data_IF_423437301074
#
_entry.id   IF_423437301074
#
_cell.length_a   1.000
_cell.length_b   1.000
_cell.length_c   1.000
_cell.angle_alpha   90.00
_cell.angle_beta   90.00
_cell.angle_gamma   90.00
#
_symmetry.space_group_name_H-M   'P 1'
#
loop_
_entity.id
_entity.type
_entity.pdbx_description
1 polymer ?
#
# COMPACT_ATOMS: atom_id res chain seq x y z
N UNK A 1 7.08 -18.44 -0.79
CA UNK A 1 7.24 -17.10 -1.27
C UNK A 1 6.67 -17.06 -1.95
N UNK A 2 6.23 -15.80 -2.73
CA UNK A 2 5.43 -15.34 -4.15
C UNK A 2 6.49 -15.93 -4.82
N UNK A 3 6.27 -16.94 -6.29
CA UNK A 3 7.64 -17.45 -7.19
C UNK A 3 7.79 -16.13 -7.56
N UNK A 4 8.80 -16.30 -8.35
CA UNK A 4 9.98 -15.04 -8.98
C UNK A 4 9.07 -14.83 -10.49
N UNK A 5 8.25 -16.00 -10.58
CA UNK A 5 7.55 -15.92 -12.26
C UNK A 5 6.21 -16.00 -11.66
N UNK A 6 5.18 -15.03 -12.09
CA UNK A 6 3.49 -14.73 -11.68
C UNK A 6 3.26 -14.49 -12.80
N UNK A 7 2.37 -14.78 -14.01
CA UNK A 7 1.15 -14.69 -14.62
C UNK A 7 -0.38 -14.68 -14.30
N UNK A 8 -0.67 -13.71 -14.81
CA UNK A 8 -2.77 -13.26 -14.42
C UNK A 8 -2.74 -13.26 -15.58
N UNK A 9 -3.97 -14.35 -15.79
CA UNK A 9 -4.39 -14.28 -17.37
C UNK A 9 -6.22 -13.84 -17.12
N UNK A 10 -6.46 -13.05 -18.43
CA UNK A 10 -7.79 -12.23 -18.08
C UNK A 10 -7.82 -11.65 -16.51
N UNK A 11 -6.88 -10.77 -16.89
CA UNK A 11 -7.49 -9.69 -15.62
C UNK A 11 -8.26 -8.50 -15.74
N UNK A 12 -9.09 -8.37 -16.04
CA UNK A 12 -10.83 -7.27 -15.63
C UNK A 12 -9.79 -5.93 -16.24
N UNK A 13 -10.24 -5.78 -17.54
CA UNK A 13 -9.51 -4.26 -17.81
C UNK A 13 -8.10 -4.09 -18.06
N UNK A 14 -7.24 -5.12 -18.30
CA UNK A 14 -5.96 -4.81 -18.28
C UNK A 14 -5.38 -5.86 -19.44
N UNK A 15 -5.92 -7.19 -19.61
CA UNK A 15 -5.90 -8.77 -20.12
C UNK A 15 -5.09 -9.44 -19.28
N UNK A 16 -3.97 -9.67 -20.04
CA UNK A 16 -2.73 -10.74 -19.09
C UNK A 16 -1.89 -9.81 -18.38
N UNK A 17 -1.26 -10.29 -17.39
CA UNK A 17 0.00 -9.56 -16.17
C UNK A 17 0.91 -10.25 -16.01
N UNK A 18 2.38 -10.53 -16.38
CA UNK A 18 3.07 -11.45 -16.20
C UNK A 18 4.51 -10.31 -15.64
N UNK A 19 4.60 -11.26 -14.26
CA UNK A 19 5.46 -10.42 -13.66
C UNK A 19 6.63 -11.27 -13.55
N UNK A 20 8.04 -10.86 -13.48
CA UNK A 20 9.23 -11.44 -13.37
C UNK A 20 10.11 -10.51 -12.29
N UNK A 21 9.97 -11.32 -10.73
CA UNK A 21 10.34 -10.62 -10.09
C UNK A 21 11.79 -10.93 -9.26
N UNK A 22 12.77 -10.29 -8.63
CA UNK A 22 13.91 -10.95 -8.47
C UNK A 22 13.38 -11.73 -6.99
N UNK A 23 14.46 -12.90 -6.64
CA UNK A 23 14.30 -14.01 -5.25
C UNK A 23 14.47 -12.66 -4.31
N UNK A 24 14.32 -13.19 -2.93
CA UNK A 24 14.68 -12.55 -1.99
C UNK A 24 14.90 -10.85 -1.50
N UNK A 25 13.89 -10.26 -2.33
CA UNK A 25 13.56 -8.89 -2.50
C UNK A 25 12.76 -8.54 -1.05
N UNK A 26 12.99 -7.88 -0.15
CA UNK A 26 12.03 -6.68 0.84
C UNK A 26 10.68 -6.16 0.26
N UNK A 27 11.39 -5.44 -0.80
CA UNK A 27 10.13 -4.54 -1.22
C UNK A 27 10.20 -4.86 -3.08
N UNK A 28 9.20 -4.68 -3.59
CA UNK A 28 8.88 -4.88 -5.03
C UNK A 28 8.12 -3.63 -5.77
N UNK A 29 8.67 -2.43 -5.96
CA UNK A 29 7.95 -1.21 -6.59
C UNK A 29 7.49 -1.63 -7.81
N UNK A 30 6.59 -1.44 -8.43
CA UNK A 30 5.46 -1.35 -9.35
C UNK A 30 5.57 0.65 -9.97
N UNK A 31 5.99 0.82 -11.32
CA UNK A 31 6.05 1.86 -12.02
C UNK A 31 5.51 1.89 -13.54
N UNK A 32 4.75 3.10 -14.06
CA UNK A 32 4.35 2.68 -15.29
C UNK A 32 3.70 3.80 -15.67
N UNK A 33 2.80 4.08 -16.68
CA UNK A 33 2.09 5.31 -17.08
C UNK A 33 0.79 4.87 -16.53
N UNK A 34 0.10 5.48 -16.34
CA UNK A 34 -1.36 5.78 -15.93
C UNK A 34 -2.43 5.03 -16.66
N UNK A 35 -3.16 3.72 -16.30
CA UNK A 35 -3.87 3.51 -16.71
C UNK A 35 -2.86 1.65 -17.56
N UNK A 36 -2.01 1.69 -17.11
CA UNK A 36 -1.32 0.47 -17.15
C UNK A 36 -1.67 -0.67 -16.46
N UNK A 37 -2.37 -0.48 -15.67
CA UNK A 37 -2.61 -1.80 -14.76
C UNK A 37 -2.11 -2.07 -13.44
N UNK A 38 -1.28 -1.03 -12.69
CA UNK A 38 -0.46 -1.03 -11.50
C UNK A 38 -1.93 -2.00 -10.05
N UNK A 39 -2.98 -0.89 -10.09
CA UNK A 39 -3.59 -0.91 -8.76
C UNK A 39 -4.24 -2.02 -9.41
N UNK A 40 -4.86 -2.96 -10.37
CA UNK A 40 -5.23 -4.12 -10.85
C UNK A 40 -4.33 -5.27 -10.53
N UNK A 41 -3.32 -5.27 -11.03
CA UNK A 41 -1.96 -6.09 -10.52
C UNK A 41 -1.84 -6.53 -9.04
N UNK A 42 -2.09 -5.11 -8.17
CA UNK A 42 -1.81 -5.37 -6.88
C UNK A 42 -3.07 -6.02 -6.53
N UNK A 43 -4.30 -5.63 -7.03
CA UNK A 43 -5.65 -6.44 -6.46
C UNK A 43 -5.29 -7.77 -6.91
N UNK A 44 -4.79 -8.45 -7.81
CA UNK A 44 -4.83 -9.64 -8.59
C UNK A 44 -4.12 -9.99 -7.21
N UNK A 45 -2.75 -9.72 -7.37
CA UNK A 45 -1.90 -10.24 -6.24
C UNK A 45 -2.56 -10.90 -4.77
N UNK A 46 -3.13 -9.65 -4.00
CA UNK A 46 -3.59 -9.93 -3.05
C UNK A 46 -5.05 -10.69 -3.10
N UNK A 47 -5.51 -10.74 -3.66
CA UNK A 47 -6.54 -11.75 -4.01
C UNK A 47 -5.99 -13.21 -4.10
N UNK A 48 -5.02 -13.39 -5.44
CA UNK A 48 -4.69 -14.61 -4.83
C UNK A 48 -3.95 -14.47 -3.37
N UNK A 49 -3.13 -13.84 -2.80
CA UNK A 49 -2.74 -14.16 -1.56
C UNK A 49 -3.81 -14.78 -0.39
N UNK A 50 -5.10 -14.13 -0.47
CA UNK A 50 -6.12 -14.36 0.39
C UNK A 50 -6.49 -15.57 0.01
N UNK A 51 -6.78 -16.25 -1.30
CA UNK A 51 -6.92 -16.93 -1.48
C UNK A 51 -6.38 -18.44 -0.79
N UNK A 52 -5.04 -18.30 -1.17
CA UNK A 52 -3.66 -18.65 -0.58
C UNK A 52 -3.48 -18.86 1.14
N UNK A 53 -4.51 -17.98 1.67
CA UNK A 53 -4.43 -17.41 3.08
C UNK A 53 -4.62 -19.47 3.73
N UNK A 54 -4.51 -19.71 5.21
CA UNK A 54 -4.49 -21.25 5.60
C UNK A 54 -5.87 -21.09 6.30
N UNK A 55 -5.90 -19.89 7.16
CA UNK A 55 -6.50 -19.40 8.12
C UNK A 55 -8.03 -19.25 7.55
N UNK A 56 -8.57 -19.14 6.31
CA UNK A 56 -9.62 -18.65 5.55
C UNK A 56 -10.47 -19.33 5.47
N UNK A 57 -11.82 -18.99 6.32
CA UNK A 57 -13.06 -20.28 5.85
C UNK A 57 -13.52 -19.97 4.95
N UNK A 58 -14.20 -21.35 4.95
CA UNK A 58 -14.36 -22.28 3.38
C UNK A 58 -15.56 -20.98 2.91
N UNK A 59 -16.58 -20.36 3.37
CA UNK A 59 -17.43 -19.37 3.03
C UNK A 59 -16.65 -18.09 2.76
N UNK A 60 -15.73 -17.34 3.18
CA UNK A 60 -14.98 -16.29 2.74
C UNK A 60 -14.63 -16.69 1.34
N UNK A 61 -13.80 -18.02 1.33
CA UNK A 61 -13.22 -17.93 -0.07
C UNK A 61 -14.33 -18.41 -1.21
N UNK A 62 -15.09 -19.00 -0.59
CA UNK A 62 -16.18 -19.21 -2.27
C UNK A 62 -16.99 -17.52 -2.31
N UNK A 63 -17.24 -16.46 -1.62
CA UNK A 63 -17.03 -15.29 -1.47
C UNK A 63 -15.98 -14.33 -2.31
N UNK A 64 -15.40 -14.72 -2.30
CA UNK A 64 -13.98 -14.33 -2.94
C UNK A 64 -13.76 -14.83 -4.65
N UNK A 65 -14.17 -16.45 -4.52
CA UNK A 65 -14.45 -16.78 -5.85
C UNK A 65 -15.08 -15.85 -6.85
N UNK A 66 -16.21 -15.42 -6.27
CA UNK A 66 -17.46 -15.21 -7.09
C UNK A 66 -16.85 -13.32 -7.73
N UNK A 67 -15.68 -12.90 -7.28
CA UNK A 67 -15.50 -11.50 -7.70
C UNK A 67 -13.71 -11.39 -7.74
N UNK A 68 -13.31 -12.41 -8.33
CA UNK A 68 -11.99 -12.36 -8.62
C UNK A 68 -11.66 -11.92 -10.13
N UNK A 69 -10.38 -10.96 -9.84
CA UNK A 69 -10.37 -10.01 -10.72
C UNK A 69 -9.69 -10.55 -12.17
N UNK A 70 -8.73 -11.83 -11.83
CA UNK A 70 -8.58 -12.54 -12.62
C UNK A 70 -9.19 -14.15 -13.52
N UNK A 71 -8.59 -14.79 -14.62
CA UNK A 71 -8.88 -15.82 -14.79
C UNK A 71 -7.96 -16.70 -14.15
N UNK A 72 -7.09 -17.08 -14.16
CA UNK A 72 -6.33 -17.89 -13.91
C UNK A 72 -4.48 -17.33 -13.53
N UNK A 73 -4.18 -18.52 -12.80
CA UNK A 73 -2.55 -17.77 -12.58
C UNK A 73 -1.97 -18.75 -12.97
N UNK A 74 -0.31 -18.47 -13.02
CA UNK A 74 0.49 -19.25 -13.05
C UNK A 74 1.76 -19.13 -12.26
N UNK A 75 2.52 -19.95 -11.92
CA UNK A 75 3.45 -19.19 -10.52
C UNK A 75 4.67 -20.33 -11.45
N UNK A 76 5.63 -20.08 -11.55
CA UNK A 76 7.32 -20.67 -11.88
C UNK A 76 6.80 -22.13 -12.63
N UNK A 77 5.76 -21.74 -13.80
CA UNK A 77 5.51 -22.90 -15.25
C UNK A 77 4.19 -23.82 -14.17
N UNK A 78 3.70 -23.91 -13.26
CA UNK A 78 2.95 -24.82 -12.67
C UNK A 78 1.54 -23.73 -13.04
N UNK A 79 0.61 -24.50 -13.61
CA UNK A 79 -0.69 -23.63 -13.89
C UNK A 79 -1.09 -23.96 -12.89
N UNK A 80 -2.31 -22.71 -12.03
CA UNK A 80 -3.13 -22.94 -11.38
C UNK A 80 -4.38 -23.06 -12.14
N UNK A 81 -5.60 -23.87 -12.64
CA UNK A 81 -6.76 -23.53 -13.86
C UNK A 81 -7.39 -22.48 -13.06
N UNK A 82 -8.00 -22.18 -14.17
CA UNK A 82 -9.62 -21.87 -14.27
C UNK A 82 -10.42 -21.23 -12.80
N UNK A 83 -9.98 -20.34 -12.44
CA UNK A 83 -10.20 -19.79 -11.08
C UNK A 83 -11.89 -18.97 -11.35
N UNK A 84 -12.59 -18.84 -12.51
CA UNK A 84 -13.62 -17.89 -12.69
C UNK A 84 -14.49 -18.81 -12.87
N UNK A 85 -14.32 -19.75 -14.10
CA UNK A 85 -15.46 -20.66 -14.59
C UNK A 85 -15.65 -21.63 -14.11
N UNK A 86 -15.04 -22.38 -13.37
CA UNK A 86 -15.02 -23.79 -12.25
C UNK A 86 -16.29 -24.15 -11.12
N UNK A 87 -16.09 -22.37 -10.06
CA UNK A 87 -16.89 -22.29 -9.46
C UNK A 87 -16.20 -23.59 -8.40
N UNK A 88 -15.58 -23.95 -8.78
CA UNK A 88 -15.23 -25.54 -8.39
C UNK A 88 -13.14 -25.93 -8.12
N UNK A 89 -12.62 -24.52 -8.13
CA UNK A 89 -11.04 -24.63 -7.76
C UNK A 89 -11.04 -25.28 -6.40
N UNK A 90 -10.18 -26.57 -6.23
CA UNK A 90 -10.10 -27.14 -4.90
C UNK A 90 -9.11 -26.43 -4.21
N UNK A 91 -9.28 -25.99 -2.98
CA UNK A 91 -8.27 -25.24 -2.47
C UNK A 91 -7.33 -25.66 -2.27
N UNK A 92 -7.09 -27.07 -2.24
CA UNK A 92 -6.55 -27.97 -2.04
C UNK A 92 -5.13 -27.82 -2.85
N UNK A 93 -5.42 -27.47 -4.15
CA UNK A 93 -4.61 -27.34 -5.40
C UNK A 93 -3.53 -25.89 -5.14
N UNK A 94 -3.94 -25.02 -4.61
CA UNK A 94 -3.21 -24.01 -4.10
C UNK A 94 -2.21 -23.71 -3.38
N UNK A 95 -1.71 -23.45 -3.44
CA UNK A 95 0.48 -23.28 -2.22
C UNK A 95 0.15 -22.68 -1.10
N UNK A 96 -0.56 -23.00 -0.13
CA UNK A 96 -1.20 -22.37 1.54
C UNK A 96 -0.11 -22.10 1.68
N UNK A 97 -0.10 -20.61 2.43
CA UNK A 97 0.48 -19.93 3.21
C UNK A 97 0.01 -19.65 4.79
N UNK A 98 0.73 -18.66 6.37
CA UNK A 98 -0.28 -18.32 7.24
C UNK A 98 0.58 -17.08 7.34
N UNK A 99 0.99 -15.98 6.78
CA UNK A 99 1.83 -14.73 6.64
C UNK A 99 0.33 -14.01 6.59
N UNK A 100 -0.17 -12.94 7.43
CA UNK A 100 -0.36 -11.70 7.50
C UNK A 100 -0.38 -11.52 5.84
N UNK A 101 -1.20 -10.97 5.65
CA UNK A 101 -1.54 -9.65 4.19
C UNK A 101 -2.16 -9.03 4.61
N UNK A 102 -1.60 -7.69 3.99
CA UNK A 102 -2.48 -6.43 4.00
C UNK A 102 -2.80 -5.67 2.50
N UNK A 103 -3.59 -5.17 2.09
CA UNK A 103 -3.69 -4.27 0.73
C UNK A 103 -3.85 -2.68 1.16
N UNK A 104 -3.75 -1.93 1.12
CA UNK A 104 -3.30 -0.75 1.68
C UNK A 104 -4.06 0.30 0.44
N UNK A 105 -5.03 1.14 -0.18
CA UNK A 105 -5.65 1.77 -1.02
C UNK A 105 -5.08 3.07 -0.61
N UNK A 106 -4.92 3.43 -2.16
CA UNK A 106 -4.39 4.63 -2.29
C UNK A 106 -5.08 5.66 -1.04
N UNK A 107 -6.65 5.78 -1.43
CA UNK A 107 -6.98 6.83 -0.95
C UNK A 107 -7.49 7.25 0.31
N UNK A 108 -7.85 8.06 0.91
CA UNK A 108 -8.04 8.69 2.75
C UNK A 108 -6.72 8.43 3.19
N UNK A 109 -5.67 8.62 2.79
CA UNK A 109 -4.57 8.77 3.72
C UNK A 109 -4.48 10.17 4.34
N UNK A 110 -4.96 11.57 4.03
CA UNK A 110 -4.54 12.39 4.17
C UNK A 110 -5.09 12.65 5.51
N UNK A 111 -6.42 12.91 5.31
CA UNK A 111 -7.39 13.26 6.27
C UNK A 111 -7.92 12.77 7.77
N UNK A 112 -7.80 13.19 8.89
CA UNK A 112 -8.49 13.12 10.31
C UNK A 112 -9.50 13.92 10.24
N UNK A 113 -11.00 12.98 10.36
CA UNK A 113 -11.80 13.56 10.57
C UNK A 113 -12.28 12.87 11.90
N UNK A 114 -12.90 13.91 12.72
CA UNK A 114 -13.63 13.29 14.12
C UNK A 114 -15.15 12.86 13.65
N UNK A 115 -15.31 11.61 13.80
CA UNK A 115 -17.19 10.90 13.64
C UNK A 115 -17.22 10.61 14.89
N UNK A 116 -18.32 10.30 15.94
CA UNK A 116 -19.18 9.87 16.74
C UNK A 116 -20.06 8.91 16.14
N UNK A 117 -18.99 8.03 16.01
CA UNK A 117 -19.44 6.66 15.88
C UNK A 117 -19.93 5.95 17.45
N UNK A 118 -20.74 4.80 17.43
CA UNK A 118 -20.95 4.36 18.43
C UNK A 118 -20.21 2.97 18.98
N UNK A 119 -19.01 3.08 19.89
CA UNK A 119 -18.30 1.93 20.07
C UNK A 119 -19.11 0.61 20.28
N UNK A 120 -19.05 -0.62 19.30
CA UNK A 120 -19.48 -1.73 19.89
C UNK A 120 -18.40 -2.80 20.35
N UNK A 121 -18.37 -3.60 21.28
CA UNK A 121 -17.76 -4.48 22.16
C UNK A 121 -17.05 -5.51 20.24
N UNK A 122 -15.62 -5.32 20.65
CA UNK A 122 -14.80 -5.59 19.18
C UNK A 122 -15.13 -7.28 19.04
N UNK A 123 -15.00 -8.02 19.97
CA UNK A 123 -15.50 -9.95 20.36
C UNK A 123 -14.25 -10.43 20.40
N UNK A 124 -13.41 -11.45 20.65
CA UNK A 124 -12.77 -12.45 20.77
C UNK A 124 -11.69 -12.14 18.99
N UNK A 125 -10.53 -12.54 19.88
CA UNK A 125 -9.37 -12.74 18.73
C UNK A 125 -10.13 -13.16 17.50
N UNK A 126 -10.71 -14.64 17.36
CA UNK A 126 -11.30 -15.20 16.37
C UNK A 126 -12.83 -14.52 15.75
N UNK A 127 -13.51 -13.93 16.48
CA UNK A 127 -14.16 -13.01 15.95
C UNK A 127 -14.11 -11.67 15.04
N UNK A 128 -12.90 -11.23 15.58
CA UNK A 128 -11.99 -9.64 14.59
C UNK A 128 -11.36 -10.66 13.86
N UNK A 129 -10.28 -11.47 13.79
CA UNK A 129 -10.28 -11.84 12.47
C UNK A 129 -11.33 -12.19 11.54
N UNK A 130 -12.10 -12.84 11.61
CA UNK A 130 -12.89 -13.26 11.00
C UNK A 130 -13.94 -11.87 10.41
N UNK A 131 -14.25 -10.97 11.16
CA UNK A 131 -14.70 -9.91 10.71
C UNK A 131 -14.39 -9.05 9.78
N UNK A 132 -12.97 -8.82 10.22
CA UNK A 132 -12.14 -8.20 9.50
C UNK A 132 -11.65 -8.74 8.38
N UNK A 133 -11.42 -10.05 8.01
CA UNK A 133 -11.41 -10.83 6.65
C UNK A 133 -13.06 -10.53 5.94
N UNK A 134 -14.06 -10.48 6.24
CA UNK A 134 -15.49 -10.15 5.97
C UNK A 134 -15.45 -8.76 5.21
N UNK A 135 -14.72 -7.71 5.99
CA UNK A 135 -14.87 -6.53 5.79
C UNK A 135 -13.86 -6.20 4.31
N UNK A 136 -12.54 -6.80 4.27
CA UNK A 136 -12.07 -6.50 2.96
C UNK A 136 -12.82 -7.13 1.96
N UNK A 137 -13.18 -8.68 2.05
CA UNK A 137 -13.61 -9.42 1.03
C UNK A 137 -15.11 -8.30 0.93
N UNK A 138 -15.70 -7.91 1.30
CA UNK A 138 -17.27 -6.53 0.62
C UNK A 138 -16.52 -5.54 0.21
N UNK A 139 -15.46 -4.50 0.95
CA UNK A 139 -14.85 -3.91 0.28
C UNK A 139 -14.10 -4.15 -1.28
N UNK A 140 -13.59 -5.36 -1.19
CA UNK A 140 -13.73 -5.75 -2.29
C UNK A 140 -13.97 -6.26 -3.53
N UNK A 141 -15.72 -6.69 -3.12
CA UNK A 141 -16.68 -6.51 -4.66
C UNK A 141 -17.12 -5.37 -4.71
N UNK A 142 -17.45 -4.63 -3.76
CA UNK A 142 -17.88 -3.38 -3.87
C UNK A 142 -16.45 -2.15 -4.55
N UNK A 143 -15.21 -3.13 -5.11
CA UNK A 143 -14.60 -2.01 -5.61
C UNK A 143 -14.19 -0.57 -4.90
N UNK A 144 -14.40 -0.50 -3.61
CA UNK A 144 -14.23 -0.07 -2.79
C UNK A 144 -12.77 0.44 -2.53
N UNK A 145 -12.38 1.52 -2.46
CA UNK A 145 -11.08 2.70 -3.25
C UNK A 145 -10.09 2.62 -1.57
N UNK A 146 -10.45 2.15 -0.51
CA UNK A 146 -10.18 2.60 0.92
C UNK A 146 -10.32 0.99 1.55
N UNK A 147 -9.92 0.48 1.40
CA UNK A 147 -9.44 -0.96 1.88
C UNK A 147 -8.62 -0.52 2.86
N UNK A 148 -8.25 -1.31 4.41
CA UNK A 148 -7.74 -0.50 5.09
C UNK A 148 -7.47 0.65 5.51
N UNK A 149 -7.89 1.88 5.19
CA UNK A 149 -7.79 2.92 5.33
C UNK A 149 -9.07 4.29 5.50
N UNK A 150 -10.05 3.42 5.37
CA UNK A 150 -11.52 3.86 6.18
C UNK A 150 -11.51 4.19 7.78
N UNK A 151 -10.88 3.94 8.61
CA UNK A 151 -10.94 3.73 10.28
C UNK A 151 -10.26 5.20 9.99
N UNK A 152 -11.61 6.18 10.61
CA UNK A 152 -10.52 7.28 11.59
C UNK A 152 -9.40 7.00 12.61
N UNK A 153 -8.31 7.57 12.49
CA UNK A 153 -7.64 7.18 13.86
C UNK A 153 -7.94 7.43 15.28
N UNK A 154 -8.52 8.44 15.23
CA UNK A 154 -9.03 8.96 16.51
C UNK A 154 -9.87 8.09 17.02
N UNK A 155 -10.96 7.55 16.44
CA UNK A 155 -12.09 6.76 16.45
C UNK A 155 -10.76 5.12 17.06
N UNK A 156 -10.24 4.86 16.19
CA UNK A 156 -9.59 3.94 16.36
C UNK A 156 -9.04 3.38 17.70
N UNK A 157 -8.04 4.53 18.09
CA UNK A 157 -7.59 5.02 19.40
C UNK A 157 -8.42 4.88 20.68
N UNK A 158 -9.47 5.34 20.15
CA UNK A 158 -10.85 5.28 21.28
C UNK A 158 -10.73 3.79 21.65
N UNK A 159 -11.27 3.06 20.17
CA UNK A 159 -11.58 2.10 20.34
C UNK A 159 -11.35 1.11 21.20
N UNK A 160 -9.77 0.83 20.92
CA UNK A 160 -8.78 0.13 21.42
C UNK A 160 -8.72 0.59 23.08
N UNK A 161 -8.40 2.42 23.36
CA UNK A 161 -8.28 2.29 25.20
C UNK A 161 -9.58 1.64 25.54
N UNK A 162 -10.63 1.97 25.12
CA UNK A 162 -11.75 0.98 25.77
C UNK A 162 -11.84 -0.14 25.53
N UNK A 163 -10.94 -1.37 24.76
CA UNK A 163 -10.95 -2.70 24.90
C UNK A 163 -9.39 -2.76 26.08
N UNK A 164 -8.71 -1.79 26.47
CA UNK A 164 -7.40 -2.22 27.03
C UNK A 164 -8.16 -2.36 28.11
N UNK A 165 -7.82 -3.48 28.90
CA UNK A 165 -8.65 -3.45 30.22
C UNK A 165 -7.42 -4.84 30.94
N UNK A 166 -6.83 -4.41 32.13
CA UNK A 166 -6.07 -5.23 33.14
C UNK A 166 -6.71 -6.73 33.72
N UNK A 167 -8.15 -7.00 33.56
CA UNK A 167 -8.98 -7.78 33.92
C UNK A 167 -9.39 -8.83 32.41
N UNK A 168 -9.20 -8.56 30.65
CA UNK A 168 -9.01 -9.20 29.87
C UNK A 168 -7.67 -9.72 29.73
N UNK A 169 -8.79 -10.95 29.00
CA UNK A 169 -7.27 -12.34 28.45
C UNK A 169 -5.72 -11.47 27.72
N UNK A 170 -5.01 -11.64 28.42
CA UNK A 170 -3.81 -10.80 27.35
C UNK A 170 -4.30 -11.34 25.65
N UNK A 171 -4.70 -11.86 25.14
CA UNK A 171 -4.92 -12.18 23.85
C UNK A 171 -5.81 -10.97 23.22
N UNK A 172 -7.13 -10.69 24.18
CA UNK A 172 -7.81 -9.54 23.66
C UNK A 172 -7.88 -8.78 24.52
N UNK A 173 -6.63 -8.41 24.79
CA UNK A 173 -6.40 -6.87 25.38
C UNK A 173 -5.19 -6.39 24.26
N UNK A 174 -5.92 -4.68 23.84
CA UNK A 174 -5.80 -4.43 23.00
C UNK A 174 -4.88 -3.16 22.91
N UNK A 175 -4.44 -2.85 24.38
CA UNK A 175 -3.00 -2.13 24.52
C UNK A 175 -1.63 -2.42 23.74
N UNK A 176 -1.48 -3.70 23.25
CA UNK A 176 -0.28 -3.96 22.52
C UNK A 176 -0.37 -2.95 21.02
N UNK A 177 -1.47 -2.70 20.40
CA UNK A 177 -1.73 -2.10 19.39
C UNK A 177 -1.15 -0.29 19.54
N UNK A 178 -1.65 0.28 20.72
CA UNK A 178 -1.23 1.24 20.89
C UNK A 178 0.44 1.23 21.03
N UNK A 179 0.81 0.65 21.83
CA UNK A 179 2.25 0.88 22.25
C UNK A 179 2.93 0.63 21.36
N UNK A 180 2.72 -0.13 20.51
CA UNK A 180 3.02 -0.23 19.18
C UNK A 180 3.45 0.76 18.61
N UNK A 181 2.15 1.83 18.00
CA UNK A 181 2.31 2.90 16.73
C UNK A 181 3.38 3.98 17.72
N UNK A 182 2.91 3.88 19.30
CA UNK A 182 3.74 5.11 19.80
C UNK A 182 4.91 4.76 19.42
N UNK A 183 5.63 3.85 19.71
CA UNK A 183 6.70 2.83 19.46
C UNK A 183 7.55 3.54 18.30
N UNK A 184 6.27 2.65 17.10
CA UNK A 184 7.02 3.34 16.44
C UNK A 184 6.93 4.84 15.78
N UNK A 185 6.54 5.44 15.92
CA UNK A 185 5.99 7.16 15.93
C UNK A 185 7.49 7.41 16.34
N UNK A 186 8.00 7.41 17.92
CA UNK A 186 8.90 7.69 18.84
C UNK A 186 10.18 7.35 17.77
N UNK A 187 10.48 6.34 16.86
CA UNK A 187 11.37 5.58 15.57
C UNK A 187 11.45 6.56 14.73
N UNK A 188 10.17 7.15 14.12
CA UNK A 188 10.33 8.38 13.62
C UNK A 188 10.86 9.72 13.33
N UNK A 189 10.16 9.74 14.82
CA UNK A 189 10.38 11.12 15.47
C UNK A 189 11.04 11.46 16.76
N UNK A 190 11.84 11.53 17.44
CA UNK A 190 12.43 10.97 19.09
C UNK A 190 11.53 12.15 19.74
N UNK A 191 10.93 13.20 19.16
CA UNK A 191 10.30 13.96 19.71
C UNK A 191 9.21 13.41 20.48
N UNK A 192 8.40 12.24 19.41
CA UNK A 192 7.28 12.05 20.41
C UNK A 192 7.48 11.15 21.16
N UNK A 193 6.23 11.29 22.76
CA UNK A 193 6.34 10.33 23.66
C UNK A 193 6.41 9.09 23.75
N UNK A 194 6.58 8.02 23.44
CA UNK A 194 6.24 6.37 23.17
C UNK A 194 5.45 5.76 24.06
N UNK A 195 5.37 6.85 25.67
CA UNK A 195 4.42 6.32 27.08
C UNK A 195 3.32 7.41 26.92
N UNK A 196 2.94 8.35 25.97
CA UNK A 196 1.76 8.84 26.54
C UNK A 196 1.13 9.25 25.08
N UNK A 197 0.01 9.03 25.83
CA UNK A 197 -1.57 8.86 25.00
C UNK A 197 -2.71 9.53 25.86
N UNK A 198 -3.37 10.34 25.26
CA UNK A 198 -4.31 11.18 26.14
C UNK A 198 -5.29 11.30 24.79
N UNK A 199 -6.59 10.58 26.06
CA UNK A 199 -8.40 10.69 24.94
C UNK A 199 -8.76 11.81 25.92
N UNK A 200 -9.70 12.61 25.59
CA UNK A 200 -10.55 13.23 26.37
C UNK A 200 -11.89 13.23 25.82
N UNK A 201 -12.66 13.44 27.16
CA UNK A 201 -14.47 12.91 27.15
C UNK A 201 -14.71 13.26 25.91
N UNK A 202 -14.52 13.89 24.87
CA UNK A 202 -15.16 14.00 23.58
C UNK A 202 -14.87 13.05 22.44
N UNK A 203 -13.66 12.34 22.99
CA UNK A 203 -12.95 11.63 21.54
C UNK A 203 -11.90 11.86 21.14
N UNK A 204 -11.23 13.11 21.52
CA UNK A 204 -10.16 13.79 21.15
C UNK A 204 -8.91 12.80 21.79
N UNK A 205 -8.10 12.16 20.40
CA UNK A 205 -6.91 12.02 21.03
C UNK A 205 -5.41 12.60 20.93
N UNK A 206 -4.98 13.17 21.32
CA UNK A 206 -3.37 13.62 22.20
C UNK A 206 -1.97 12.88 22.44
N UNK A 207 -1.14 13.32 21.54
CA UNK A 207 0.42 12.75 21.90
C UNK A 207 0.88 14.23 22.27
N UNK A 208 2.10 13.61 22.78
CA UNK A 208 3.14 14.84 23.56
C UNK A 208 4.54 14.83 22.47
N UNK A 209 4.71 15.56 21.87
CA UNK A 209 5.92 16.05 21.05
C UNK A 209 6.31 17.77 21.76
N UNK A 210 7.48 17.19 21.82
CA UNK A 210 8.45 18.28 22.24
C UNK A 210 7.88 18.77 23.72
N UNK A 211 7.97 17.80 24.63
CA UNK A 211 7.01 17.90 25.43
C UNK A 211 5.68 18.87 25.56
N UNK A 212 5.35 19.01 25.05
CA UNK A 212 3.74 19.54 24.34
C UNK A 212 2.89 18.67 24.47
N UNK A 213 1.85 18.70 24.46
CA UNK A 213 0.82 18.08 24.17
C UNK A 213 -0.30 18.79 23.07
N UNK A 214 -0.41 17.40 21.62
CA UNK A 214 -0.77 17.91 20.49
C UNK A 214 -1.98 17.22 20.41
N UNK A 215 -3.22 17.59 19.87
CA UNK A 215 -3.94 16.63 19.33
C UNK A 215 -3.92 16.54 17.99
N UNK A 216 -3.81 14.72 17.77
CA UNK A 216 -3.76 14.34 16.43
C UNK A 216 -4.33 15.07 15.05
N UNK A 217 -5.62 16.02 15.37
CA UNK A 217 -6.48 16.67 14.56
C UNK A 217 -5.56 18.11 14.14
N UNK A 218 -4.42 18.21 14.58
CA UNK A 218 -3.40 19.50 14.85
C UNK A 218 -2.02 19.17 14.07
N UNK A 219 -2.19 17.98 13.78
CA UNK A 219 -0.85 16.82 12.99
C UNK A 219 -1.16 17.38 11.53
N UNK A 220 0.43 17.92 10.43
CA UNK A 220 0.49 18.04 9.81
C UNK A 220 -0.13 17.11 8.93
N UNK A 221 -0.55 17.07 7.37
CA UNK A 221 -1.25 16.56 6.67
C UNK A 221 -0.63 15.08 5.93
N UNK A 222 0.98 15.59 6.11
CA UNK A 222 2.17 14.72 5.70
C UNK A 222 2.60 13.69 6.61
N UNK A 223 2.37 14.32 8.28
CA UNK A 223 2.75 13.23 9.25
C UNK A 223 1.36 12.25 9.58
N UNK A 224 0.10 12.88 9.38
CA UNK A 224 -1.10 12.23 9.56
C UNK A 224 -1.17 10.77 8.56
N UNK A 225 -0.17 10.81 7.18
CA UNK A 225 -0.66 9.84 6.26
C UNK A 225 0.42 8.78 6.38
N UNK A 226 1.64 9.45 7.24
CA UNK A 226 2.39 7.98 7.80
C UNK A 226 1.65 7.67 8.57
N UNK A 227 1.20 8.46 9.77
CA UNK A 227 0.60 7.41 11.23
C UNK A 227 -0.07 6.68 10.60
N UNK A 228 -1.13 7.07 9.94
CA UNK A 228 -2.45 5.87 8.67
C UNK A 228 -1.07 4.82 8.41
N UNK A 229 -0.37 5.11 7.44
CA UNK A 229 -0.11 3.54 7.19
C UNK A 229 0.52 3.51 8.33
N UNK A 230 1.23 3.33 9.39
CA UNK A 230 1.32 2.52 10.49
C UNK A 230 0.24 1.93 11.20
N UNK A 231 -0.47 2.80 11.43
CA UNK A 231 -1.56 2.53 12.27
C UNK A 231 -2.35 1.30 11.32
N UNK A 232 -2.38 1.17 10.09
CA UNK A 232 -3.08 0.51 9.12
C UNK A 232 -2.53 -0.81 9.29
N UNK A 233 -0.84 -0.79 9.49
CA UNK A 233 0.08 -2.08 9.01
C UNK A 233 -0.29 -2.77 10.68
N UNK A 234 -0.21 -2.03 11.81
CA UNK A 234 -0.59 -2.46 13.25
C UNK A 234 -1.66 -3.02 13.72
N UNK A 235 -2.94 -2.42 12.74
CA UNK A 235 -4.04 -2.90 13.52
C UNK A 235 -4.21 -3.75 11.74
N UNK A 236 -3.82 -3.97 11.16
CA UNK A 236 -3.56 -5.42 10.26
C UNK A 236 -3.53 -6.49 10.91
N UNK A 237 -2.13 -6.67 10.85
CA UNK A 237 -1.51 -7.84 11.59
C UNK A 237 -1.93 -8.13 12.92
N UNK A 238 -2.55 -6.94 13.61
CA UNK A 238 -3.09 -7.76 14.99
C UNK A 238 -4.58 -8.24 14.82
N UNK A 239 -5.09 -7.81 13.83
CA UNK A 239 -6.23 -9.18 13.33
C UNK A 239 -6.02 -10.39 13.13
N UNK A 240 -4.76 -10.67 12.45
CA UNK A 240 -3.76 -12.05 12.07
C UNK A 240 -3.14 -12.84 13.13
N UNK A 241 -2.69 -11.99 13.89
CA UNK A 241 -1.89 -12.52 15.22
C UNK A 241 -2.17 -12.27 16.97
N UNK A 242 -1.38 -13.01 17.74
CA UNK A 242 -1.57 -11.89 18.84
C UNK A 242 -0.30 -11.91 19.32
N UNK A 243 0.92 -11.58 18.46
CA UNK A 243 1.93 -11.35 18.99
C UNK A 243 1.89 -10.00 19.45
N UNK A 244 2.83 -9.99 20.35
CA UNK A 244 3.27 -8.93 20.99
C UNK A 244 4.33 -8.02 20.79
N UNK A 245 4.73 -8.05 19.63
CA UNK A 245 5.41 -7.58 19.27
C UNK A 245 5.55 -7.14 17.31
N UNK A 246 4.27 -6.58 17.59
CA UNK A 246 3.46 -6.38 15.76
C UNK A 246 4.44 -6.08 14.64
N UNK A 247 5.39 -5.06 15.23
CA UNK A 247 6.80 -4.56 14.23
C UNK A 247 6.98 -5.74 13.77
N UNK A 248 7.66 -6.83 14.39
CA UNK A 248 8.56 -7.75 13.94
C UNK A 248 7.14 -8.95 13.48
N UNK A 249 6.47 -9.04 12.60
CA UNK A 249 5.64 -9.47 12.74
C UNK A 249 5.63 -10.15 11.16
N UNK A 250 6.01 -11.27 10.89
CA UNK A 250 6.44 -11.64 9.38
C UNK A 250 4.91 -11.39 8.84
N UNK A 251 4.74 -10.72 7.47
CA UNK A 251 3.77 -10.56 6.60
C UNK A 251 4.32 -10.04 5.72
N UNK A 252 2.92 -9.60 4.53
CA UNK A 252 2.73 -8.93 3.23
C UNK A 252 2.09 -8.31 3.07
N UNK A 253 2.92 -7.02 2.71
CA UNK A 253 1.92 -5.58 2.65
C UNK A 253 2.17 -5.08 0.98
N UNK A 254 1.20 -5.08 0.85
CA UNK A 254 0.67 -4.15 -0.65
C UNK A 254 -0.16 -3.08 -0.67
N UNK A 255 0.24 -1.68 -0.84
CA UNK A 255 0.04 -0.39 -0.97
C UNK A 255 -0.03 0.22 -2.42
N UNK A 256 -0.97 0.65 -2.35
CA UNK A 256 -1.46 1.45 -3.96
C UNK A 256 -0.83 2.67 -3.68
N UNK A 257 -0.17 3.38 -4.83
CA UNK A 257 0.48 4.99 -4.27
C UNK A 257 1.16 5.21 -3.50
N UNK A 258 2.11 4.55 -2.89
CA UNK A 258 2.90 4.86 -1.64
C UNK A 258 2.83 6.49 -1.17
N UNK A 259 3.27 7.23 -2.57
CA UNK A 259 3.57 8.42 -2.25
C UNK A 259 1.67 9.25 -1.67
N UNK A 260 1.06 8.71 -2.11
CA UNK A 260 -0.42 9.63 -1.91
C UNK A 260 -0.44 10.42 -0.89
N UNK A 261 -0.77 11.62 -0.79
CA UNK A 261 -1.02 12.81 0.51
C UNK A 261 0.21 12.84 1.19
N UNK A 262 1.58 12.10 0.77
CA UNK A 262 2.69 12.10 1.97
C UNK A 262 3.45 13.48 1.00
N UNK A 263 4.21 14.77 2.12
CA UNK A 263 4.57 15.66 2.06
C UNK A 263 6.14 14.92 0.98
N UNK A 264 6.64 15.99 0.74
CA UNK A 264 7.72 15.43 -0.60
C UNK A 264 9.12 15.18 0.55
N UNK A 265 9.02 15.76 1.80
CA UNK A 265 10.17 14.95 2.46
C UNK A 265 9.90 13.87 3.28
N UNK A 266 8.66 13.11 3.25
CA UNK A 266 8.22 11.79 3.88
C UNK A 266 8.59 10.68 2.27
N UNK A 267 8.32 11.13 1.07
CA UNK A 267 8.15 10.57 0.15
C UNK A 267 9.50 9.97 -0.17
N UNK A 268 10.38 11.20 0.34
CA UNK A 268 11.93 11.25 0.14
C UNK A 268 12.70 9.93 1.18
N UNK A 269 12.23 9.61 1.92
CA UNK A 269 12.29 8.50 2.83
C UNK A 269 11.18 7.13 3.42
N UNK A 270 10.56 7.45 2.88
CA UNK A 270 9.19 6.19 3.12
C UNK A 270 9.69 4.86 3.17
N UNK A 271 10.41 4.11 1.58
CA UNK A 271 10.35 3.16 1.49
C UNK A 271 11.73 2.51 2.67
N UNK A 272 12.77 2.85 2.89
CA UNK A 272 13.34 2.72 3.66
C UNK A 272 13.24 2.82 5.90
N UNK A 273 12.61 3.92 5.70
CA UNK A 273 11.38 4.28 6.72
C UNK A 273 10.44 2.97 7.22
N UNK A 274 9.61 2.18 6.16
CA UNK A 274 9.10 1.09 6.23
C UNK A 274 9.67 -0.04 6.41
N UNK A 275 10.86 -0.10 5.59
CA UNK A 275 11.86 -1.20 5.95
C UNK A 275 12.41 -1.44 7.31
N UNK A 276 12.72 -0.50 8.15
CA UNK A 276 13.22 0.04 9.13
C UNK A 276 11.95 -0.35 10.20
N UNK A 277 11.15 0.14 10.09
CA UNK A 277 10.08 -0.32 11.09
C UNK A 277 9.13 -1.77 11.23
N UNK A 278 9.39 -1.89 10.05
CA UNK A 278 8.57 -3.55 9.83
C UNK A 278 9.79 -4.25 9.16
N UNK A 279 10.80 -4.89 9.64
CA UNK A 279 11.93 -6.00 9.42
C UNK A 279 12.12 -6.79 8.68
N UNK A 280 10.87 -7.46 9.34
CA UNK A 280 9.66 -8.96 8.04
C UNK A 280 8.84 -8.55 7.60
N UNK A 281 8.49 -7.56 6.78
CA UNK A 281 8.01 -7.43 6.03
C UNK A 281 8.29 -7.27 4.96
N UNK A 282 7.39 -8.11 3.70
CA UNK A 282 7.70 -7.56 2.24
C UNK A 282 6.70 -7.22 2.01
N UNK A 283 6.91 -6.02 1.19
CA UNK A 283 6.16 -5.06 0.57
C UNK A 283 6.24 -4.86 -0.54
N UNK A 284 4.70 -5.09 -1.58
CA UNK A 284 4.43 -4.34 -2.44
C UNK A 284 4.04 -3.28 -3.07
N UNK A 285 4.56 -2.58 -3.77
CA UNK A 285 4.37 -0.95 -3.33
C UNK A 285 4.17 -0.32 -5.18
N UNK A 286 2.81 0.48 -5.39
CA UNK A 286 3.17 0.88 -6.62
C UNK A 286 3.39 2.27 -6.31
N UNK A 287 3.78 3.20 -7.19
CA UNK A 287 4.10 4.46 -7.36
C UNK A 287 4.50 5.35 -8.51
N UNK A 288 3.78 6.42 -8.22
CA UNK A 288 3.97 7.23 -9.66
C UNK A 288 4.98 8.32 -9.45
N UNK A 289 5.82 8.60 -7.80
CA UNK A 289 6.58 9.10 -7.94
C UNK A 289 8.10 8.95 -7.94
N UNK A 290 9.10 9.82 -8.47
CA UNK A 290 9.91 9.51 -8.75
C UNK A 290 10.91 9.54 -7.49
N UNK A 291 10.47 10.45 -6.68
CA UNK A 291 11.45 10.72 -5.72
C UNK A 291 11.24 9.25 -4.57
N UNK A 292 10.46 8.83 -4.47
CA UNK A 292 9.90 7.28 -4.40
C UNK A 292 10.67 6.57 -5.19
N UNK A 293 11.00 6.60 -6.03
CA UNK A 293 11.94 5.69 -7.00
C UNK A 293 13.47 6.09 -6.85
N UNK A 294 13.98 7.01 -6.30
CA UNK A 294 15.29 7.33 -6.10
C UNK A 294 15.81 6.72 -4.93
N UNK A 295 14.93 6.20 -3.50
CA UNK A 295 15.44 5.39 -2.65
C UNK A 295 15.77 4.31 -2.91
N UNK A 296 14.97 3.35 -3.80
CA UNK A 296 14.82 2.04 -4.32
C UNK A 296 16.30 1.26 -4.23
N UNK A 297 16.68 0.20 -3.54
CA UNK A 297 18.04 -0.34 -4.09
C UNK A 297 17.86 -1.24 -5.69
N UNK A 298 19.19 -1.72 -5.86
CA UNK A 298 19.03 -2.66 -6.70
C UNK A 298 18.14 -3.93 -6.68
N UNK A 299 17.44 -4.31 -7.51
CA UNK A 299 16.13 -5.67 -7.77
C UNK A 299 15.33 -4.98 -6.75
N UNK A 300 14.94 -3.59 -6.57
CA UNK A 300 13.55 -3.15 -5.86
C UNK A 300 12.42 -2.57 -6.86
N UNK A 301 13.20 -2.15 -8.32
CA UNK A 301 12.23 -1.15 -9.26
C UNK A 301 12.01 -1.81 -10.29
N UNK A 302 10.35 -2.07 -10.75
CA UNK A 302 9.97 -2.45 -11.64
C UNK A 302 9.43 -1.80 -12.32
N UNK A 303 9.53 -1.56 -14.10
CA UNK A 303 8.24 -0.64 -14.76
C UNK A 303 7.67 -2.30 -15.15
N UNK A 304 5.89 -1.61 -15.44
CA UNK A 304 5.13 -2.14 -16.27
C UNK A 304 5.04 -1.42 -17.24
N UNK A 305 5.03 -2.58 -18.45
CA UNK A 305 5.07 -2.11 -19.57
C UNK A 305 4.01 -2.85 -20.26
N UNK A 306 3.41 -2.59 -20.94
CA UNK A 306 2.72 -3.52 -22.38
C UNK A 306 3.13 -3.87 -23.55
N UNK A 307 3.82 -5.49 -23.68
CA UNK A 307 4.49 -5.17 -25.05
C UNK A 307 3.63 -5.18 -26.41
N UNK A 308 4.55 -5.70 -27.41
CA UNK A 308 3.69 -5.74 -28.73
C UNK A 308 2.83 -6.98 -29.06
N UNK A 309 2.73 -8.22 -28.09
CA UNK A 309 1.56 -9.44 -27.81
C UNK A 309 0.96 -8.58 -26.93
N UNK A 310 0.49 -7.35 -26.46
CA UNK A 310 -0.33 -7.18 -25.51
C UNK A 310 -0.61 -7.59 -24.21
N UNK A 311 0.85 -8.12 -23.69
CA UNK A 311 0.93 -8.62 -22.32
C UNK A 311 1.27 -7.44 -21.24
N UNK A 312 1.04 -7.31 -20.32
CA UNK A 312 2.32 -6.22 -19.04
C UNK A 312 2.72 -7.17 -18.88
N UNK A 313 3.66 -6.64 -18.87
CA UNK A 313 5.36 -7.03 -18.30
C UNK A 313 6.30 -6.20 -17.43
N UNK A 314 6.71 -6.85 -16.37
CA UNK A 314 7.50 -6.29 -15.48
C UNK A 314 8.75 -6.12 -15.91
N UNK A 315 9.68 -4.44 -16.37
CA UNK A 315 11.01 -4.41 -16.36
C UNK A 315 11.42 -4.14 -15.91
N UNK A 316 12.79 -4.68 -15.54
CA UNK A 316 13.74 -4.00 -14.37
C UNK A 316 14.39 -2.80 -14.07
N UNK A 317 14.26 -1.86 -13.15
CA UNK A 317 14.55 -0.56 -13.66
C UNK A 317 16.41 -0.87 -12.95
N UNK A 318 17.32 -0.86 -13.49
CA UNK A 318 18.37 -1.19 -13.33
C UNK A 318 19.26 0.50 -12.34
N UNK A 319 19.68 0.53 -11.26
CA UNK A 319 20.73 1.06 -10.93
C UNK A 319 19.07 2.73 -10.28
N UNK A 320 18.21 2.22 -9.49
CA UNK A 320 17.40 3.43 -9.89
C UNK A 320 17.54 4.28 -8.40
N UNK A 321 18.75 4.26 -7.38
CA UNK A 321 18.99 5.24 -6.91
C UNK A 321 20.38 5.80 -7.09
N UNK A 322 20.60 5.80 -8.42
CA UNK A 322 22.06 6.40 -8.96
C UNK A 322 21.89 6.91 -10.36
N UNK A 323 21.07 6.62 -10.90
CA UNK A 323 20.31 7.47 -12.07
C UNK A 323 20.56 8.71 -11.85
N UNK A 324 20.33 10.03 -13.19
CA UNK A 324 19.84 11.25 -13.11
C UNK A 324 18.65 11.16 -13.14
N UNK A 325 17.56 12.39 -11.79
CA UNK A 325 16.03 12.43 -12.29
C UNK A 325 15.97 12.38 -13.29
N UNK A 326 16.40 12.83 -14.32
CA UNK A 326 16.32 12.97 -15.45
C UNK A 326 16.02 11.90 -16.31
N UNK A 327 17.05 10.64 -15.93
CA UNK A 327 16.95 9.46 -16.89
C UNK A 327 16.23 8.71 -15.95
N UNK A 328 15.82 8.81 -14.52
CA UNK A 328 14.68 8.12 -13.55
C UNK A 328 13.21 8.18 -14.47
N UNK A 329 12.86 9.52 -14.74
CA UNK A 329 12.11 9.65 -15.43
C UNK A 329 11.80 9.71 -16.90
N UNK A 330 12.78 9.62 -17.75
CA UNK A 330 12.79 9.00 -19.44
C UNK A 330 12.64 7.38 -18.78
N UNK A 331 13.34 6.81 -18.02
CA UNK A 331 13.33 4.98 -18.07
C UNK A 331 11.87 4.38 -17.56
N UNK A 332 11.57 5.19 -15.99
CA UNK A 332 10.20 4.72 -15.63
C UNK A 332 9.27 5.64 -16.50
N UNK A 333 9.07 6.40 -16.86
CA UNK A 333 7.69 7.06 -17.09
C UNK A 333 7.80 7.57 -18.45
N UNK A 334 9.02 7.32 -19.31
CA UNK A 334 9.17 7.68 -20.71
C UNK A 334 9.10 9.30 -21.16
N UNK A 335 9.39 9.97 -19.92
CA UNK A 335 9.27 11.48 -20.00
C UNK A 335 10.91 12.45 -20.12
N UNK A 336 11.18 12.51 -21.60
CA UNK A 336 12.20 13.07 -21.54
C UNK A 336 12.42 14.47 -21.70
N UNK A 337 12.61 14.61 -20.24
CA UNK A 337 12.68 16.53 -19.58
C UNK A 337 14.19 17.22 -20.65
N UNK A 338 14.38 16.83 -21.09
CA UNK A 338 15.76 17.70 -22.06
C UNK A 338 14.69 18.29 -23.54
N UNK A 339 13.94 16.78 -24.21
CA UNK A 339 13.69 17.14 -25.25
C UNK A 339 12.44 18.15 -24.94
N UNK A 340 11.34 17.83 -23.85
CA UNK A 340 10.57 19.02 -23.85
C UNK A 340 11.22 20.77 -23.27
N UNK A 341 11.98 20.41 -22.68
CA UNK A 341 12.50 21.79 -22.34
C UNK A 341 13.14 22.66 -24.05
N UNK A 342 13.53 21.61 -25.13
CA UNK A 342 14.00 22.36 -26.29
C UNK A 342 13.09 22.51 -27.29
N UNK A 343 11.49 21.63 -26.93
CA UNK A 343 10.40 22.16 -27.52
C UNK A 343 9.73 23.16 -26.70
N UNK A 344 10.07 23.63 -25.97
CA UNK A 344 9.04 25.16 -25.56
C UNK A 344 9.97 26.16 -25.93
N UNK A 345 11.76 26.36 -26.02
CA UNK A 345 12.56 26.93 -25.80
C UNK A 345 12.22 27.26 -27.67
N UNK A 346 12.08 25.72 -28.73
CA UNK A 346 12.14 26.17 -29.86
C UNK A 346 10.75 26.88 -30.53
N UNK A 347 9.46 26.89 -29.72
CA UNK A 347 8.08 27.32 -29.95
C UNK A 347 8.04 28.95 -29.41
N UNK A 348 9.09 29.19 -28.32
CA UNK A 348 9.33 30.87 -28.01
C UNK A 348 9.84 31.31 -28.58
N UNK A 349 11.39 30.79 -29.83
CA UNK A 349 11.77 31.27 -30.53
C UNK A 349 10.77 31.63 -32.07
N UNK A 350 9.84 30.64 -32.62
CA UNK A 350 9.51 30.63 -33.66
C UNK A 350 8.10 31.91 -33.27
N UNK A 351 7.60 32.22 -32.04
CA UNK A 351 6.53 33.24 -31.49
C UNK A 351 7.62 34.41 -31.77
N UNK A 352 8.54 34.72 -30.94
CA UNK A 352 9.11 35.98 -31.11
C UNK A 352 9.53 36.44 -33.04
N UNK A 353 10.32 35.04 -33.54
CA UNK A 353 10.63 34.96 -34.59
C UNK A 353 9.24 35.78 -35.78
N UNK A 354 8.08 35.30 -35.78
CA UNK A 354 6.54 35.88 -35.94
C UNK A 354 6.45 37.08 -36.00
N UNK A 355 6.84 37.15 -34.71
CA UNK A 355 6.06 38.46 -34.32
C UNK A 355 7.27 39.89 -34.99
N UNK A 356 8.44 39.92 -34.73
CA UNK A 356 9.17 40.63 -35.64
C UNK A 356 8.75 40.47 -36.83
N UNK A 357 8.83 39.46 -37.47
CA UNK A 357 8.58 39.46 -38.93
C UNK A 357 6.90 40.27 -39.24
N UNK A 358 5.51 40.01 -38.47
CA UNK A 358 4.56 40.72 -38.16
C UNK A 358 5.02 42.79 -38.48
N UNK A 359 6.15 42.41 -37.53
CA UNK A 359 6.41 44.27 -37.00
C UNK A 359 7.08 44.72 -38.69
N UNK A 360 7.39 43.87 -39.41
CA UNK A 360 8.24 44.38 -40.37
C UNK A 360 7.30 44.09 -41.45
N UNK A 361 6.13 43.32 -41.48
CA UNK A 361 5.47 43.86 -42.74
C UNK A 361 4.36 44.67 -42.53
N UNK A 362 4.18 45.45 -40.83
CA UNK A 362 3.67 46.35 -40.85
C UNK A 362 4.06 47.86 -40.69
N UNK A 363 4.93 48.09 -41.17
CA UNK A 363 5.85 49.21 -41.49
C UNK A 363 6.18 49.10 -43.06
#
# INVERSE_FOLDING_TARGET
MLGTNITFEGVKGVGTIALELQPDQRVYTFIGVNGIGKTKMLEALFQYLLISYSHIAYYHWQHISNFIVFNSIKINNNYIEDIVRTKSIHPEMIPKHSLPILFLASQNRGFIQHNNNNIKSIGSFNERHDKYISKIINQMENNSVSINMETNIESWFMTLAQSSNPYQKAEDNREIEIKTVLKLLNQIDSSIDSNFLEISGDGRVSLKIDNQKRELSHLSTGFASILKIIQAIVSGYSYFTNEQQLQNVKGIVLIDEIESHLHIAWQAQITPLLKRLFPNTTFYISTHSSIVLSQLEEGEAYRLQRDADGIVRTHLIKSPNNAAIVDVLKDAFGIDLNQMKLERMSATQQADAKQRLLALINQ
#
